data_IF_940201755806
#
_entry.id   IF_940201755806
#
_cell.length_a   1.000
_cell.length_b   1.000
_cell.length_c   1.000
_cell.angle_alpha   90.00
_cell.angle_beta   90.00
_cell.angle_gamma   90.00
#
_symmetry.space_group_name_H-M   'P 1'
#
loop_
_entity.id
_entity.type
_entity.pdbx_description
1 polymer ?
#
# COMPACT_ATOMS: atom_id res chain seq x y z
N UNK A 1 32.12 -1.53 -9.15
CA UNK A 1 31.15 -0.79 -10.02
C UNK A 1 30.19 -1.45 -11.07
N UNK A 2 29.21 -2.23 -10.10
CA UNK A 2 27.98 -2.80 -11.03
C UNK A 2 27.31 -2.19 -11.41
N UNK A 3 27.39 -2.11 -12.77
CA UNK A 3 26.60 -1.63 -13.86
C UNK A 3 25.42 -2.52 -13.99
N UNK A 4 24.42 -1.73 -13.12
CA UNK A 4 23.06 -2.33 -13.34
C UNK A 4 22.25 -2.42 -14.30
N UNK A 5 21.71 -3.18 -15.47
CA UNK A 5 21.22 -2.62 -17.21
C UNK A 5 20.42 -1.97 -16.72
N UNK A 6 20.31 -0.44 -17.22
CA UNK A 6 19.10 0.67 -16.92
C UNK A 6 18.53 0.29 -18.95
N UNK A 7 17.38 0.57 -17.86
CA UNK A 7 15.45 0.26 -19.18
C UNK A 7 15.94 2.15 -19.83
N UNK A 8 15.35 2.33 -20.93
CA UNK A 8 15.74 3.49 -21.91
C UNK A 8 14.60 4.65 -20.83
N UNK A 9 14.11 4.32 -20.27
CA UNK A 9 13.57 5.54 -19.27
C UNK A 9 14.05 5.68 -18.75
N UNK A 10 15.13 4.92 -17.54
CA UNK A 10 16.01 5.18 -17.02
C UNK A 10 17.25 6.05 -17.05
N UNK A 11 17.76 6.11 -18.36
CA UNK A 11 18.64 6.20 -19.09
C UNK A 11 18.31 8.12 -19.80
N UNK A 12 17.16 7.46 -20.38
CA UNK A 12 16.45 8.96 -20.69
C UNK A 12 16.32 9.89 -19.73
N UNK A 13 15.91 9.29 -18.41
CA UNK A 13 15.53 10.32 -16.89
C UNK A 13 17.29 10.75 -16.81
N UNK A 14 18.30 10.14 -16.79
CA UNK A 14 19.88 10.46 -16.02
C UNK A 14 20.50 11.47 -17.27
N UNK A 15 19.54 11.33 -18.42
CA UNK A 15 20.59 12.29 -19.46
C UNK A 15 20.16 13.73 -18.99
N UNK A 16 18.44 13.37 -19.12
CA UNK A 16 17.38 15.02 -18.55
C UNK A 16 18.02 15.54 -17.60
N UNK A 17 18.25 15.00 -16.17
CA UNK A 17 18.78 15.37 -14.84
C UNK A 17 20.16 15.80 -15.24
N UNK A 18 21.12 15.61 -16.03
CA UNK A 18 22.22 15.97 -16.52
C UNK A 18 22.30 17.22 -17.15
N UNK A 19 21.59 17.29 -18.23
CA UNK A 19 21.36 18.49 -18.92
C UNK A 19 20.97 19.79 -18.29
N UNK A 20 19.52 19.29 -17.14
CA UNK A 20 18.69 20.26 -16.56
C UNK A 20 19.88 20.71 -15.39
N UNK A 21 20.77 19.89 -14.77
CA UNK A 21 22.16 20.40 -13.76
C UNK A 21 22.92 20.88 -14.02
N UNK A 22 23.56 20.99 -15.42
CA UNK A 22 24.05 21.80 -16.49
C UNK A 22 23.72 23.05 -16.86
N UNK A 23 22.26 23.29 -17.26
CA UNK A 23 21.50 24.62 -17.41
C UNK A 23 21.57 25.32 -16.08
N UNK A 24 21.20 25.02 -14.81
CA UNK A 24 21.36 25.61 -13.34
C UNK A 24 19.76 25.62 -13.42
N UNK A 25 18.73 24.45 -14.02
CA UNK A 25 17.40 24.80 -14.16
C UNK A 25 17.11 23.91 -13.17
N UNK A 26 16.83 24.85 -12.07
CA UNK A 26 15.70 24.47 -11.32
C UNK A 26 14.58 24.11 -11.16
N UNK A 27 14.10 22.96 -11.28
CA UNK A 27 12.98 22.71 -11.98
C UNK A 27 11.38 23.66 -11.11
N UNK A 28 11.08 23.90 -12.38
CA UNK A 28 9.78 24.47 -11.16
C UNK A 28 9.23 23.78 -10.34
N UNK A 29 7.90 24.32 -9.09
CA UNK A 29 7.00 23.29 -8.71
C UNK A 29 6.17 23.95 -9.38
N UNK A 30 6.32 23.04 -10.58
CA UNK A 30 5.09 23.21 -12.14
C UNK A 30 4.38 21.90 -12.03
N UNK A 31 3.09 21.94 -11.28
CA UNK A 31 2.30 20.66 -12.28
C UNK A 31 1.65 21.14 -13.42
N UNK A 32 2.10 19.90 -14.48
CA UNK A 32 1.26 20.58 -15.76
C UNK A 32 0.55 19.60 -15.87
N UNK A 33 -0.57 20.10 -16.47
CA UNK A 33 -1.79 19.28 -17.13
C UNK A 33 -1.25 18.46 -18.12
N UNK A 34 -1.76 17.59 -18.26
CA UNK A 34 -1.51 16.34 -19.64
C UNK A 34 -2.76 16.46 -20.71
N UNK A 35 -1.79 16.75 -21.67
CA UNK A 35 -3.25 16.85 -22.80
C UNK A 35 -3.62 15.21 -22.86
N UNK A 36 -5.51 14.96 -23.10
CA UNK A 36 -5.79 13.78 -23.53
C UNK A 36 -5.00 12.85 -24.43
N UNK A 37 -4.43 12.97 -25.41
CA UNK A 37 -3.62 12.55 -26.80
C UNK A 37 -2.20 12.07 -25.91
N UNK A 38 -1.53 12.60 -24.81
CA UNK A 38 -0.32 12.10 -24.05
C UNK A 38 -0.71 10.86 -22.68
N UNK A 39 -1.55 10.11 -23.12
CA UNK A 39 -1.52 8.62 -22.17
C UNK A 39 -0.18 8.28 -21.77
N UNK A 40 0.03 8.20 -20.38
CA UNK A 40 1.56 7.45 -19.99
C UNK A 40 1.87 8.05 -18.74
N UNK A 41 1.17 9.61 -18.87
CA UNK A 41 1.75 10.24 -17.70
C UNK A 41 0.35 10.66 -16.72
N UNK A 42 1.26 10.93 -15.58
CA UNK A 42 0.27 10.65 -14.66
C UNK A 42 0.72 10.26 -12.96
N UNK A 43 -0.08 10.71 -12.25
CA UNK A 43 0.03 10.21 -10.77
C UNK A 43 -1.12 9.21 -9.84
N UNK A 44 -1.33 7.87 -9.43
CA UNK A 44 -2.27 7.77 -7.92
C UNK A 44 -2.42 8.55 -7.65
N UNK A 45 -3.35 9.42 -7.13
CA UNK A 45 -4.11 10.20 -5.72
C UNK A 45 -4.45 9.15 -4.48
N UNK A 46 -4.21 8.93 -3.40
CA UNK A 46 -4.91 8.01 -2.84
C UNK A 46 -5.59 8.98 -1.66
N UNK A 47 -7.42 8.55 -1.14
CA UNK A 47 -7.60 9.15 -0.16
C UNK A 47 -7.81 8.28 0.93
N UNK A 48 -7.22 8.68 1.99
CA UNK A 48 -6.20 8.36 3.17
C UNK A 48 -7.45 7.78 3.69
N UNK A 49 -8.55 8.55 3.99
CA UNK A 49 -10.17 7.60 4.84
C UNK A 49 -10.36 6.91 4.08
N UNK A 50 -10.52 6.53 2.74
CA UNK A 50 -11.21 5.23 2.73
C UNK A 50 -9.93 4.13 2.15
N UNK A 51 -8.68 4.46 2.22
CA UNK A 51 -7.52 3.82 2.13
C UNK A 51 -7.39 2.28 3.40
N UNK A 52 -7.92 1.20 2.95
CA UNK A 52 -7.46 0.12 4.10
C UNK A 52 -6.03 -0.21 4.00
N UNK A 53 -5.16 0.57 2.84
CA UNK A 53 -3.82 -0.05 3.11
C UNK A 53 -3.12 -1.77 2.58
N UNK A 54 -4.57 -2.12 1.84
CA UNK A 54 -4.55 -3.56 1.55
C UNK A 54 -2.77 -4.26 1.00
N UNK A 55 -2.47 -3.12 0.41
CA UNK A 55 -1.27 -3.20 -0.55
C UNK A 55 -1.56 -3.77 -2.58
N UNK A 56 -3.10 -4.15 -2.48
CA UNK A 56 -3.30 -4.60 -3.77
C UNK A 56 -2.94 -3.67 -4.79
N UNK A 57 -2.80 -2.01 -4.69
CA UNK A 57 -2.29 -1.31 -5.51
C UNK A 57 -0.68 -1.50 -5.95
N UNK A 58 0.12 -2.30 -5.10
CA UNK A 58 1.55 -2.38 -5.20
C UNK A 58 1.98 -3.63 -5.41
N UNK A 59 0.76 -4.68 -5.38
CA UNK A 59 1.03 -6.00 -6.01
C UNK A 59 0.64 -5.66 -7.32
N UNK A 60 -0.07 -4.95 -8.01
CA UNK A 60 -0.38 -4.66 -9.12
C UNK A 60 0.53 -3.77 -9.93
N UNK A 61 0.89 -3.09 -9.26
CA UNK A 61 2.23 -2.62 -10.36
C UNK A 61 3.30 -3.00 -10.94
N UNK A 62 3.23 -3.22 -11.99
CA UNK A 62 3.84 -3.71 -12.84
C UNK A 62 4.85 -3.18 -13.20
N UNK A 63 4.96 -1.74 -13.30
CA UNK A 63 5.80 -0.78 -13.67
C UNK A 63 7.02 -0.13 -12.26
N UNK A 64 6.96 -0.96 -11.20
CA UNK A 64 7.44 -0.91 -9.75
C UNK A 64 7.25 0.05 -9.17
N UNK A 65 6.73 1.43 -9.52
CA UNK A 65 6.28 2.65 -8.68
C UNK A 65 5.68 2.23 -7.56
N UNK A 66 4.81 1.77 -7.16
CA UNK A 66 4.52 1.39 -5.88
C UNK A 66 4.98 0.10 -4.98
N UNK A 67 6.21 0.50 -4.13
CA UNK A 67 6.55 0.03 -2.97
C UNK A 67 5.84 -0.63 -2.08
N UNK A 68 5.57 -1.14 -1.56
CA UNK A 68 5.48 -1.93 -0.34
C UNK A 68 6.35 -1.66 0.98
N UNK A 69 6.51 -1.40 2.25
CA UNK A 69 7.46 -1.55 3.01
C UNK A 69 6.32 -1.68 4.48
N UNK A 70 6.95 -2.58 4.87
CA UNK A 70 6.22 -3.03 6.25
C UNK A 70 7.41 -3.11 7.29
N UNK A 71 6.88 -2.04 8.58
CA UNK A 71 7.70 -2.60 9.71
C UNK A 71 6.60 -2.96 10.95
N UNK A 72 7.02 -3.27 12.05
CA UNK A 72 5.88 -4.48 12.63
C UNK A 72 4.92 -3.45 13.02
N UNK A 73 4.53 -2.24 12.94
CA UNK A 73 3.52 -1.76 13.43
C UNK A 73 2.64 -0.85 12.43
N UNK A 74 3.24 -0.92 11.03
CA UNK A 74 3.52 0.17 10.36
C UNK A 74 3.51 -0.06 9.04
N UNK A 75 2.37 -0.26 7.81
CA UNK A 75 2.39 -0.60 6.50
C UNK A 75 2.37 0.81 5.42
N UNK A 76 3.39 1.00 5.20
CA UNK A 76 3.82 2.18 3.92
C UNK A 76 3.79 1.89 2.93
N UNK A 77 3.32 2.55 1.68
CA UNK A 77 3.71 2.31 0.39
C UNK A 77 3.89 3.96 0.17
N UNK A 78 5.35 3.73 -0.48
CA UNK A 78 6.18 5.14 -1.52
C UNK A 78 6.18 4.61 -3.52
N UNK A 79 5.58 5.69 -3.30
CA UNK A 79 5.53 5.88 -4.99
C UNK A 79 6.98 6.69 -5.53
N UNK A 80 7.79 5.79 -6.57
CA UNK A 80 8.43 6.36 -7.34
C UNK A 80 8.13 6.46 -8.28
N UNK A 81 7.74 8.69 -8.33
CA UNK A 81 7.15 8.92 -9.40
C UNK A 81 7.42 9.01 -11.09
N UNK A 82 8.69 8.60 -11.53
CA UNK A 82 9.07 8.77 -12.47
C UNK A 82 8.80 7.60 -13.00
N UNK A 83 8.60 6.25 -12.46
CA UNK A 83 8.27 4.42 -12.93
C UNK A 83 6.48 4.50 -13.09
N UNK A 84 5.84 5.57 -12.85
CA UNK A 84 4.33 5.97 -13.02
C UNK A 84 4.16 5.86 -14.67
N UNK A 85 3.31 4.98 -15.00
CA UNK A 85 2.75 4.95 -16.51
C UNK A 85 1.45 5.22 -16.41
N UNK A 86 0.95 5.86 -15.18
CA UNK A 86 -0.42 6.14 -15.07
C UNK A 86 -1.72 5.13 -16.12
N UNK A 87 -1.31 3.55 -15.53
CA UNK A 87 -2.02 2.43 -16.36
C UNK A 87 -2.95 2.00 -15.44
N UNK A 88 -3.48 3.05 -14.93
CA UNK A 88 -5.52 2.78 -13.57
C UNK A 88 -4.84 1.55 -13.27
N UNK A 89 -4.79 0.57 -13.38
CA UNK A 89 -4.60 -0.97 -12.48
C UNK A 89 -4.78 -0.82 -10.78
N UNK A 90 -3.87 0.24 -10.69
CA UNK A 90 -4.08 0.49 -8.83
C UNK A 90 -5.61 0.79 -8.69
N UNK A 91 -6.08 1.84 -9.16
CA UNK A 91 -7.44 2.41 -9.18
C UNK A 91 -8.57 1.36 -9.12
N UNK A 92 -8.40 0.34 -10.54
CA UNK A 92 -9.44 -0.55 -10.62
C UNK A 92 -9.81 -1.41 -9.61
N UNK A 93 -8.31 -1.81 -9.17
CA UNK A 93 -8.09 -3.34 -8.57
C UNK A 93 -8.27 -2.62 -6.85
N UNK A 94 -8.76 -1.31 -6.94
CA UNK A 94 -9.02 -0.90 -5.48
C UNK A 94 -10.19 -1.08 -4.60
N UNK A 95 -10.13 -2.32 -3.91
CA UNK A 95 -12.26 -2.70 -3.12
C UNK A 95 -12.58 -1.84 -2.81
N UNK A 96 -11.91 -0.30 -2.25
CA UNK A 96 -12.29 0.26 -1.53
C UNK A 96 -12.72 1.73 -2.49
N UNK A 97 -12.33 1.92 -3.74
CA UNK A 97 -12.18 2.87 -4.90
C UNK A 97 -11.73 4.36 -4.38
N UNK A 98 -10.30 4.03 -3.34
CA UNK A 98 -9.72 4.67 -2.48
C UNK A 98 -8.10 5.30 -3.44
N UNK A 99 -8.38 5.20 -4.67
CA UNK A 99 -7.43 5.37 -5.47
C UNK A 99 -7.86 5.75 -6.93
N UNK A 100 -7.32 7.10 -7.20
CA UNK A 100 -8.01 7.64 -8.40
C UNK A 100 -6.57 8.01 -9.19
N UNK A 101 -6.15 8.32 -10.58
CA UNK A 101 -5.35 8.85 -11.50
C UNK A 101 -5.73 9.83 -11.72
N UNK A 102 -4.86 11.05 -11.42
CA UNK A 102 -4.37 12.61 -11.58
C UNK A 102 -3.67 12.44 -12.96
N UNK A 103 -4.33 12.81 -14.33
CA UNK A 103 -3.65 13.68 -15.57
C UNK A 103 -2.61 14.67 -14.93
N UNK A 104 -1.68 14.44 -14.74
CA UNK A 104 -0.62 15.78 -14.22
C UNK A 104 0.73 15.25 -14.54
N UNK A 105 1.40 16.13 -14.50
CA UNK A 105 3.19 15.72 -14.94
C UNK A 105 3.84 16.48 -13.67
N UNK A 106 4.35 16.35 -12.88
CA UNK A 106 4.94 16.81 -12.05
C UNK A 106 6.50 17.13 -12.35
N UNK A 107 7.68 17.72 -13.02
CA UNK A 107 8.96 17.54 -13.34
C UNK A 107 9.51 17.78 -12.15
N UNK A 108 9.26 18.15 -10.85
CA UNK A 108 10.17 18.17 -9.37
C UNK A 108 9.88 16.56 -9.07
N UNK A 109 8.81 15.90 -9.08
CA UNK A 109 8.74 14.63 -8.82
C UNK A 109 9.69 13.63 -9.43
N UNK A 110 9.37 14.28 -10.92
CA UNK A 110 9.99 13.22 -11.86
C UNK A 110 11.58 12.95 -12.19
N UNK A 111 12.10 14.17 -11.73
CA UNK A 111 13.20 14.54 -11.39
C UNK A 111 14.19 14.30 -10.07
N UNK A 112 13.47 13.99 -9.28
CA UNK A 112 13.73 13.76 -7.26
C UNK A 112 14.10 11.87 -7.60
N UNK A 113 14.61 11.42 -7.12
CA UNK A 113 15.24 9.99 -6.51
C UNK A 113 14.40 9.96 -5.34
N UNK A 114 13.72 11.29 -4.44
CA UNK A 114 13.22 10.89 -3.26
C UNK A 114 11.63 10.04 -3.74
N UNK A 115 11.73 8.74 -3.31
CA UNK A 115 9.99 8.17 -3.06
C UNK A 115 8.74 8.90 -2.18
N UNK A 116 7.74 9.05 -3.02
CA UNK A 116 6.89 10.11 -2.44
C UNK A 116 5.87 8.51 -1.53
N UNK A 117 5.96 9.05 -0.22
CA UNK A 117 4.85 8.28 0.92
C UNK A 117 3.97 8.47 0.63
N UNK A 118 2.56 7.80 0.07
CA UNK A 118 1.38 7.91 -0.47
C UNK A 118 0.13 6.79 0.03
N UNK A 119 0.91 6.18 1.29
CA UNK A 119 -0.29 4.97 2.03
C UNK A 119 0.75 4.70 3.05
N UNK A 120 0.37 5.14 4.52
CA UNK A 120 0.54 4.90 5.78
C UNK A 120 -0.66 4.59 6.76
N UNK A 121 -0.28 3.01 6.80
CA UNK A 121 -1.40 3.10 7.76
C UNK A 121 -0.78 1.58 9.09
N UNK A 122 -1.81 1.88 10.39
CA UNK A 122 -1.14 0.97 11.06
C UNK A 122 -1.39 -0.04 11.27
N UNK A 123 -0.89 -1.48 11.36
CA UNK A 123 -1.52 -2.98 11.74
C UNK A 123 -1.72 -3.26 13.12
N UNK A 124 -2.23 -3.94 13.00
CA UNK A 124 -3.35 -4.98 13.86
C UNK A 124 -2.54 -6.07 14.11
N UNK A 125 -1.99 -6.41 15.45
CA UNK A 125 -0.84 -7.62 15.97
C UNK A 125 -1.64 -8.69 16.59
N UNK A 126 -1.04 -9.88 16.45
CA UNK A 126 -1.85 -10.92 16.98
C UNK A 126 -1.13 -10.63 18.21
N UNK A 127 -2.12 -11.02 19.22
CA UNK A 127 -1.83 -11.05 21.30
C UNK A 127 -1.03 -12.11 21.41
N UNK A 128 -0.98 -13.12 20.47
CA UNK A 128 -0.29 -14.26 20.93
C UNK A 128 1.30 -14.38 20.45
N UNK A 129 1.43 -14.27 19.02
CA UNK A 129 2.36 -14.67 18.02
C UNK A 129 3.10 -13.04 17.98
N UNK A 130 1.98 -11.99 17.85
CA UNK A 130 2.82 -10.66 17.38
C UNK A 130 2.92 -10.49 15.54
N UNK A 131 2.51 -11.88 15.16
CA UNK A 131 2.10 -11.62 13.62
C UNK A 131 0.58 -10.18 13.36
N UNK A 132 1.25 -10.26 11.79
CA UNK A 132 0.47 -9.67 11.53
C UNK A 132 -0.95 -9.82 10.77
N UNK A 133 -1.73 -9.28 11.53
CA UNK A 133 -3.64 -9.61 11.17
C UNK A 133 -4.32 -9.14 9.86
N UNK A 134 -3.76 -7.62 10.21
CA UNK A 134 -4.18 -6.24 8.77
C UNK A 134 -3.84 -5.13 9.31
N UNK A 135 -4.52 -4.59 8.76
CA UNK A 135 -4.64 -2.48 8.92
C UNK A 135 -5.47 -2.84 10.09
N UNK A 136 -5.37 -2.00 10.85
CA UNK A 136 -6.40 -1.59 12.18
C UNK A 136 -7.71 -0.76 11.17
N UNK A 137 -7.67 -0.09 10.18
CA UNK A 137 -8.94 0.39 9.64
C UNK A 137 -9.66 -0.99 8.91
N UNK A 138 -9.27 -2.07 8.18
CA UNK A 138 -9.68 -2.96 7.67
C UNK A 138 -10.49 -3.63 8.58
N UNK A 139 -9.83 -4.05 9.70
CA UNK A 139 -10.59 -4.44 11.28
C UNK A 139 -11.65 -4.16 12.03
N UNK A 140 -11.58 -2.93 12.24
CA UNK A 140 -12.56 -2.31 12.81
C UNK A 140 -13.65 -2.00 11.83
N UNK A 141 -13.53 -1.60 10.51
CA UNK A 141 -14.39 -1.93 9.66
C UNK A 141 -14.95 -3.26 9.67
N UNK A 142 -14.48 -3.94 9.64
CA UNK A 142 -15.30 -5.90 9.27
C UNK A 142 -15.82 -5.84 10.86
N UNK A 143 -14.78 -5.50 11.84
CA UNK A 143 -15.80 -5.27 13.28
C UNK A 143 -17.13 -4.78 13.34
N UNK A 144 -17.63 -3.86 12.71
CA UNK A 144 -18.36 -2.67 12.59
C UNK A 144 -19.43 -3.25 11.91
N UNK A 145 -18.86 -3.90 10.66
CA UNK A 145 -19.78 -4.78 9.44
C UNK A 145 -20.50 -6.06 10.42
N UNK A 146 -19.86 -6.66 11.25
CA UNK A 146 -20.11 -7.60 12.18
C UNK A 146 -20.70 -7.91 13.07
N UNK A 147 -20.95 -6.24 13.79
CA UNK A 147 -21.65 -6.07 15.08
C UNK A 147 -23.37 -5.83 14.84
N UNK A 148 -23.87 -5.68 13.46
CA UNK A 148 -24.82 -5.82 13.18
C UNK A 148 -25.59 -6.87 12.93
N UNK A 149 -24.56 -8.32 13.28
CA UNK A 149 -25.46 -9.63 12.78
C UNK A 149 -25.64 -10.18 14.47
N UNK A 150 -26.60 -11.02 14.50
CA UNK A 150 -26.99 -11.51 15.54
C UNK A 150 -25.73 -12.55 16.41
N UNK A 151 -24.88 -12.24 16.93
CA UNK A 151 -23.44 -12.95 17.14
C UNK A 151 -23.64 -12.42 18.50
N UNK A 152 -23.06 -13.61 19.53
CA UNK A 152 -22.61 -13.09 20.71
C UNK A 152 -21.40 -11.96 20.70
N UNK A 153 -21.24 -11.10 22.34
CA UNK A 153 -20.62 -10.31 22.37
C UNK A 153 -19.26 -11.03 22.48
N UNK A 154 -19.37 -12.45 22.86
CA UNK A 154 -17.92 -13.12 23.04
C UNK A 154 -16.99 -13.26 21.69
N UNK A 155 -18.24 -13.44 20.58
CA UNK A 155 -17.70 -14.03 19.00
C UNK A 155 -17.22 -12.15 18.58
N UNK A 156 -17.75 -10.87 18.93
CA UNK A 156 -17.43 -9.56 18.68
C UNK A 156 -15.83 -9.25 19.16
N UNK A 157 -15.74 -9.57 20.79
CA UNK A 157 -14.08 -9.29 21.37
C UNK A 157 -13.09 -10.04 20.88
N UNK A 158 -12.77 -11.42 20.00
CA UNK A 158 -12.44 -11.97 19.02
C UNK A 158 -11.89 -11.44 17.95
N UNK A 159 -12.94 -10.56 17.37
CA UNK A 159 -12.51 -10.42 15.94
C UNK A 159 -11.18 -9.14 15.97
N UNK A 160 -10.44 -9.76 15.13
CA UNK A 160 -8.74 -9.23 15.07
C UNK A 160 -7.66 -8.93 16.68
N UNK A 161 -8.10 -9.76 17.28
CA UNK A 161 -7.30 -10.07 18.36
C UNK A 161 -6.22 -11.52 18.41
N UNK A 162 -6.50 -12.30 17.25
CA UNK A 162 -5.39 -13.61 16.77
C UNK A 162 -5.45 -13.61 15.33
N UNK A 163 -3.84 -14.18 14.91
CA UNK A 163 -3.95 -14.84 13.51
C UNK A 163 -4.78 -15.59 13.36
N UNK A 164 -4.92 -16.02 12.16
CA UNK A 164 -5.29 -17.29 11.78
C UNK A 164 -4.68 -18.64 12.37
N UNK A 165 -3.32 -18.70 12.34
CA UNK A 165 -2.84 -19.44 13.29
C UNK A 165 -3.27 -19.77 14.84
N UNK A 166 -2.67 -18.90 15.29
CA UNK A 166 -2.91 -18.75 16.67
C UNK A 166 -4.71 -19.31 17.07
N UNK A 167 -5.85 -18.72 16.19
CA UNK A 167 -7.13 -19.03 16.26
C UNK A 167 -7.29 -20.36 16.05
N UNK A 168 -7.08 -21.16 15.14
CA UNK A 168 -6.14 -22.66 15.32
C UNK A 168 -6.19 -23.52 16.27
N UNK A 169 -5.00 -22.93 16.86
CA UNK A 169 -4.37 -23.43 17.99
C UNK A 169 -5.60 -23.10 19.08
N UNK A 170 -6.09 -21.93 19.54
CA UNK A 170 -6.75 -21.46 20.55
C UNK A 170 -8.14 -23.25 20.40
N UNK A 171 -8.68 -22.87 19.13
CA UNK A 171 -10.05 -23.70 19.20
C UNK A 171 -9.42 -25.27 19.41
N UNK A 172 -8.28 -25.55 19.02
CA UNK A 172 -7.83 -27.10 18.98
C UNK A 172 -7.36 -27.42 20.50
N UNK A 173 -6.90 -26.64 21.44
CA UNK A 173 -7.14 -26.27 22.67
C UNK A 173 -8.72 -26.59 23.40
N UNK A 174 -9.29 -25.87 23.11
CA UNK A 174 -10.52 -25.24 24.07
C UNK A 174 -11.46 -27.27 23.17
N UNK A 175 -11.08 -27.56 22.04
CA UNK A 175 -11.73 -28.18 21.72
C UNK A 175 -11.68 -29.99 22.63
N UNK A 176 -10.23 -30.50 22.78
CA UNK A 176 -9.51 -30.82 24.23
C UNK A 176 -9.80 -30.85 25.77
N UNK A 177 -9.79 -29.69 25.89
CA UNK A 177 -10.29 -29.37 26.93
C UNK A 177 -11.87 -29.81 27.51
N UNK A 178 -13.03 -29.77 26.68
CA UNK A 178 -14.09 -29.65 26.39
C UNK A 178 -14.45 -31.37 26.69
N UNK A 179 -13.23 -31.81 26.17
CA UNK A 179 -13.23 -33.94 26.13
C UNK A 179 -12.40 -34.36 27.27
N UNK A 180 -11.72 -33.36 28.16
CA UNK A 180 -11.57 -33.85 29.50
C UNK A 180 -10.25 -33.93 29.37
N UNK A 181 -9.18 -33.35 28.32
CA UNK A 181 -7.50 -33.28 28.16
C UNK A 181 -6.85 -32.33 28.69
N UNK A 182 -6.26 -32.23 29.32
CA UNK A 182 -5.35 -30.98 29.56
C UNK A 182 -4.29 -30.91 29.01
N UNK A 183 -4.46 -29.05 28.27
CA UNK A 183 -3.33 -28.85 27.30
C UNK A 183 -3.03 -27.80 28.02
N UNK A 184 -1.65 -26.98 28.15
CA UNK A 184 -0.65 -26.13 28.22
C UNK A 184 -0.63 -25.11 27.00
#
# INVERSE_FOLDING_TARGET
>A
MSTTPQTKIEEFRRLLLEFAKKKGAIPPEAIIEVPELLRGFGKPVFDPDKCWGCASCSVQCLGGALRLVETQDRRRIYMDYWKCVACEECSVKCPKEAVKIERVFDLSSFLSDEPILVVDVELKRCSICGATISSVKQVDEVRDIIKTLPISQIHLDRIGVLCENCKKLVTAKILLMSRGVKVG
#
